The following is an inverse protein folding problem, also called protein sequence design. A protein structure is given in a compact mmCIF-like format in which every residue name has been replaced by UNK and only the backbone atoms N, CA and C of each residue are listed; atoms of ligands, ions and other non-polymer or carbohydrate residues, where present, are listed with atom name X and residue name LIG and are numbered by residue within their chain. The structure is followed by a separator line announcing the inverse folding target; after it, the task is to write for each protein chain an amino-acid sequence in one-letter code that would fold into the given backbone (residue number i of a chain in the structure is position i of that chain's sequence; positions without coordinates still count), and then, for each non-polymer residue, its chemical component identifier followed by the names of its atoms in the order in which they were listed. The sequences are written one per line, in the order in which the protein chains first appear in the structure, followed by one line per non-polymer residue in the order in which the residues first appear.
data_IF_574378784915
#
_entry.id   IF_574378784915
#
_cell.length_a   1.000
_cell.length_b   1.000
_cell.length_c   1.000
_cell.angle_alpha   90.00
_cell.angle_beta   90.00
_cell.angle_gamma   90.00
#
_symmetry.space_group_name_H-M   'P 1'
#
loop_
_entity.id
_entity.type
_entity.pdbx_description
1 polymer ?
#
# COMPACT_ATOMS: atom_id res chain seq x y z
N UNK A 1 13.38 14.09 6.43
CA UNK A 1 13.93 14.24 6.53
C UNK A 1 15.36 15.23 6.28
N UNK A 2 15.27 15.88 4.57
CA UNK A 2 15.60 17.11 4.34
C UNK A 2 15.55 18.23 5.65
N UNK A 3 14.22 18.48 6.32
CA UNK A 3 13.91 19.61 7.19
C UNK A 3 14.25 19.09 8.75
N UNK A 4 15.04 17.63 8.28
CA UNK A 4 15.61 17.51 9.91
C UNK A 4 14.13 17.58 10.63
N UNK A 5 13.00 16.78 10.32
CA UNK A 5 11.73 16.11 11.33
C UNK A 5 12.75 15.03 11.39
N UNK A 6 11.88 14.79 12.95
CA UNK A 6 12.36 13.32 12.90
C UNK A 6 11.29 12.31 12.42
N UNK A 7 12.43 11.02 11.52
CA UNK A 7 12.26 10.21 11.29
C UNK A 7 12.88 8.57 11.20
N UNK A 8 12.54 7.48 10.95
CA UNK A 8 12.85 6.23 11.11
C UNK A 8 11.88 5.10 9.56
N UNK A 9 13.04 5.02 9.07
CA UNK A 9 13.03 4.22 8.38
C UNK A 9 13.42 2.05 8.37
N UNK A 10 13.34 1.39 7.60
CA UNK A 10 14.10 0.08 7.77
C UNK A 10 14.91 0.25 6.91
N UNK A 11 16.38 -0.59 6.93
CA UNK A 11 17.35 -1.08 6.46
C UNK A 11 17.44 -2.91 6.62
N UNK A 12 16.79 -3.13 5.19
CA UNK A 12 16.47 -4.53 5.10
C UNK A 12 17.45 -5.06 4.06
N UNK A 13 18.30 -6.48 4.45
CA UNK A 13 19.43 -7.32 4.27
C UNK A 13 19.47 -8.53 4.83
N UNK A 14 19.59 -9.67 3.54
CA UNK A 14 19.46 -11.13 4.67
C UNK A 14 20.66 -11.46 5.24
N UNK A 15 21.70 -10.12 5.04
CA UNK A 15 22.86 -10.22 5.65
C UNK A 15 22.87 -9.36 7.09
N UNK A 16 22.69 -9.74 8.32
CA UNK A 16 22.07 -9.13 9.52
C UNK A 16 23.63 -7.89 9.84
N UNK A 17 24.85 -8.12 9.76
CA UNK A 17 26.26 -7.63 9.66
C UNK A 17 25.96 -6.31 8.68
N UNK A 18 25.87 -6.74 7.61
CA UNK A 18 25.42 -5.60 6.23
C UNK A 18 24.40 -4.80 6.83
N UNK A 19 23.33 -5.07 7.15
CA UNK A 19 22.16 -4.29 7.59
C UNK A 19 22.39 -3.66 8.73
N UNK A 20 23.29 -3.91 10.10
CA UNK A 20 23.94 -3.46 10.81
C UNK A 20 24.74 -1.92 10.72
N UNK A 21 25.87 -2.35 9.56
CA UNK A 21 26.99 -1.34 9.00
C UNK A 21 26.06 -0.02 8.39
N UNK A 22 24.87 -0.55 7.44
CA UNK A 22 24.48 0.46 7.10
C UNK A 22 23.42 1.31 7.88
N UNK A 23 23.02 0.17 8.69
CA UNK A 23 21.62 1.11 9.88
C UNK A 23 23.04 2.30 10.85
N UNK A 24 24.35 1.85 10.95
CA UNK A 24 25.18 2.97 11.40
C UNK A 24 25.79 4.03 10.93
N UNK A 25 25.62 3.76 9.29
CA UNK A 25 26.17 5.02 8.10
C UNK A 25 25.28 6.13 8.45
N UNK A 26 23.57 5.36 8.52
CA UNK A 26 22.91 6.35 7.93
C UNK A 26 22.10 7.09 9.34
N UNK A 27 22.30 6.16 10.30
CA UNK A 27 21.60 7.00 11.96
C UNK A 27 22.30 8.24 11.55
N UNK A 28 21.27 9.22 12.47
CA UNK A 28 21.26 10.49 13.02
C UNK A 28 20.90 11.08 13.85
N UNK A 29 20.95 12.23 14.65
CA UNK A 29 19.91 12.98 15.62
C UNK A 29 18.59 12.68 15.17
N UNK A 30 18.19 12.90 13.75
CA UNK A 30 17.05 13.20 13.34
C UNK A 30 16.54 12.52 12.68
N UNK A 31 17.22 10.82 11.96
CA UNK A 31 16.69 9.77 11.11
C UNK A 31 17.09 8.80 12.28
N UNK A 32 16.17 7.37 12.26
CA UNK A 32 16.50 6.61 12.60
C UNK A 32 16.48 5.26 12.06
N UNK A 33 17.18 4.96 11.40
CA UNK A 33 16.87 3.20 10.93
C UNK A 33 16.97 2.23 11.55
N UNK A 34 16.27 1.16 11.04
CA UNK A 34 16.57 -0.02 11.76
C UNK A 34 16.54 -1.50 10.99
N UNK A 35 16.69 -2.26 11.33
CA UNK A 35 17.36 -3.47 10.52
C UNK A 35 16.60 -4.68 10.62
N UNK A 36 15.81 -5.38 9.00
CA UNK A 36 15.46 -6.40 9.22
C UNK A 36 15.95 -7.61 8.59
N UNK A 37 16.14 -8.63 8.14
CA UNK A 37 16.55 -9.83 7.70
C UNK A 37 15.37 -9.80 6.55
N UNK A 38 14.20 -9.63 6.84
CA UNK A 38 13.09 -9.74 6.15
C UNK A 38 12.79 -9.17 4.89
N UNK A 39 13.87 -9.19 4.02
CA UNK A 39 13.84 -8.21 2.62
C UNK A 39 12.36 -8.71 2.01
N UNK A 40 11.90 -9.71 1.60
CA UNK A 40 10.39 -10.23 1.17
C UNK A 40 9.42 -8.93 1.63
N UNK A 41 9.32 -9.69 2.62
CA UNK A 41 8.07 -8.53 3.89
C UNK A 41 8.41 -7.10 3.13
N UNK A 42 9.36 -7.10 3.54
CA UNK A 42 9.52 -5.50 3.30
C UNK A 42 8.93 -4.77 1.95
N UNK A 43 9.45 -5.66 0.89
CA UNK A 43 9.13 -5.73 -0.24
C UNK A 43 7.62 -5.45 -0.73
N UNK A 44 7.23 -6.83 -0.50
CA UNK A 44 5.80 -7.16 -0.48
C UNK A 44 4.71 -5.27 -0.15
N UNK A 45 5.08 -5.42 1.09
CA UNK A 45 5.16 -4.15 2.15
C UNK A 45 4.74 -2.90 1.15
N UNK A 46 6.15 -2.94 0.71
CA UNK A 46 6.39 -1.99 -0.29
C UNK A 46 5.87 -1.52 -1.43
N UNK A 47 5.28 -2.52 -1.97
CA UNK A 47 4.68 -2.44 -3.22
C UNK A 47 2.62 -2.31 -2.83
N UNK A 48 2.60 -3.14 -1.83
CA UNK A 48 0.67 -3.05 -1.79
C UNK A 48 0.50 -1.85 -1.24
N UNK A 49 1.34 -1.03 -0.77
CA UNK A 49 0.78 -0.18 0.29
C UNK A 49 0.72 1.08 -1.00
N UNK A 50 1.11 0.68 -2.04
CA UNK A 50 0.75 2.12 -2.88
C UNK A 50 -0.56 1.64 -3.78
N UNK A 51 -1.16 0.39 -3.73
CA UNK A 51 -2.65 -0.23 -4.36
C UNK A 51 -3.55 0.40 -3.25
N UNK A 52 -3.37 -0.15 -1.86
CA UNK A 52 -4.37 0.35 -0.62
C UNK A 52 -3.95 1.67 -1.04
N UNK A 53 -3.21 2.56 -1.19
CA UNK A 53 -3.12 4.03 -1.54
C UNK A 53 -4.30 4.54 -2.38
N UNK A 54 -4.09 3.88 -3.46
CA UNK A 54 -5.07 4.34 -4.73
C UNK A 54 -6.49 4.22 -4.09
N UNK A 55 -7.22 2.61 -3.59
CA UNK A 55 -8.02 2.41 -2.95
C UNK A 55 -8.52 3.71 -1.95
N UNK A 56 -7.92 3.86 -0.86
CA UNK A 56 -8.25 5.31 0.46
C UNK A 56 -8.40 6.34 -0.56
N UNK A 57 -7.56 7.14 -1.54
CA UNK A 57 -7.58 7.75 -2.41
C UNK A 57 -9.20 7.53 -3.18
N UNK A 58 -9.26 6.85 -3.80
CA UNK A 58 -10.72 6.63 -4.51
C UNK A 58 -11.93 6.52 -3.13
N UNK A 59 -11.75 6.24 -2.39
CA UNK A 59 -12.91 6.48 -1.68
C UNK A 59 -12.96 8.13 -0.76
N UNK A 60 -11.76 8.81 -0.84
CA UNK A 60 -11.12 10.06 -0.27
C UNK A 60 -12.06 11.04 -1.72
N UNK A 61 -12.24 10.40 -2.61
CA UNK A 61 -12.99 11.76 -3.64
C UNK A 61 -13.93 11.29 -3.66
N UNK A 62 -14.70 9.92 -3.61
CA UNK A 62 -15.95 10.06 -3.38
C UNK A 62 -16.77 10.60 -2.32
N UNK A 63 -16.05 11.38 -1.77
CA UNK A 63 -16.87 12.19 -0.37
C UNK A 63 -16.53 11.14 1.20
N UNK A 64 -16.37 9.94 1.44
CA UNK A 64 -15.99 9.05 2.42
C UNK A 64 -14.81 9.58 3.16
N UNK A 65 -15.05 9.37 4.85
CA UNK A 65 -14.71 9.51 5.88
C UNK A 65 -13.53 8.62 6.43
N UNK A 66 -13.72 9.10 7.58
CA UNK A 66 -11.97 8.34 8.48
C UNK A 66 -12.46 7.25 8.11
N UNK A 67 -13.68 7.12 8.75
CA UNK A 67 -13.89 5.57 9.08
C UNK A 67 -13.71 4.22 7.95
N UNK A 68 -14.02 5.00 6.64
CA UNK A 68 -14.08 3.98 5.50
C UNK A 68 -12.64 4.25 5.30
N UNK A 69 -12.20 4.96 5.49
CA UNK A 69 -10.57 5.06 5.32
C UNK A 69 -9.64 3.77 5.99
N UNK A 70 -9.88 4.33 7.20
CA UNK A 70 -9.01 3.14 8.68
C UNK A 70 -10.00 1.80 8.07
N UNK A 71 -11.27 1.44 7.59
CA UNK A 71 -11.58 0.28 7.47
C UNK A 71 -10.25 -0.67 5.56
N UNK A 72 -10.62 0.58 5.29
CA UNK A 72 -9.58 -0.04 3.85
C UNK A 72 -8.06 0.06 3.98
N UNK A 73 -7.37 0.77 4.88
CA UNK A 73 -5.82 1.04 5.63
C UNK A 73 -6.46 -1.05 6.62
N UNK A 74 -7.02 -0.95 7.26
CA UNK A 74 -6.72 -2.36 7.84
C UNK A 74 -7.31 -3.43 7.12
N UNK A 75 -8.40 -3.52 6.28
CA UNK A 75 -8.51 -4.69 5.25
C UNK A 75 -7.05 -4.70 4.23
N UNK A 76 -6.80 -3.85 3.75
CA UNK A 76 -5.59 -3.57 2.97
C UNK A 76 -3.78 -4.10 3.58
N UNK A 77 -3.73 -3.87 4.98
CA UNK A 77 -3.12 -4.89 5.47
C UNK A 77 -2.98 -6.12 6.07
N UNK A 78 -4.57 -5.90 5.96
CA UNK A 78 -4.50 -8.26 6.03
C UNK A 78 -4.22 -8.87 4.82
N UNK A 79 -4.74 -8.31 3.35
CA UNK A 79 -4.30 -8.63 2.22
C UNK A 79 -3.23 -8.79 2.37
N UNK A 80 -2.22 -7.49 2.44
CA UNK A 80 -0.86 -7.69 1.94
C UNK A 80 -0.47 -8.72 3.23
N UNK A 81 -0.37 -9.22 4.59
CA UNK A 81 -0.08 -10.22 5.33
C UNK A 81 -0.52 -11.68 4.79
N UNK A 82 -1.26 -11.66 4.38
CA UNK A 82 -2.06 -12.62 3.80
C UNK A 82 -1.05 -13.60 2.32
N UNK A 83 -1.00 -12.32 1.70
CA UNK A 83 0.29 -12.34 0.54
C UNK A 83 1.12 -12.80 0.80
N UNK A 84 2.51 -12.01 1.86
CA UNK A 84 3.52 -11.51 2.35
C UNK A 84 3.84 -13.35 3.27
N UNK A 85 2.77 -13.62 3.51
CA UNK A 85 2.85 -14.99 4.89
C UNK A 85 3.04 -16.06 3.81
N UNK A 86 2.50 -15.88 2.39
CA UNK A 86 2.07 -17.05 1.05
C UNK A 86 3.24 -17.25 0.81
N UNK A 87 4.40 -15.93 0.71
CA UNK A 87 5.86 -16.27 0.44
C UNK A 87 6.57 -16.44 0.98
N UNK A 88 6.14 -16.41 2.22
CA UNK A 88 7.03 -16.70 3.38
C UNK A 88 7.50 -16.00 4.27
N UNK A 89 6.86 -14.57 4.21
CA UNK A 89 7.66 -13.43 4.82
C UNK A 89 7.35 -13.67 5.97
N UNK A 90 7.75 -12.86 6.75
CA UNK A 90 7.50 -12.67 8.67
C UNK A 90 6.07 -11.68 8.49
N UNK A 91 5.07 -11.78 8.90
CA UNK A 91 4.26 -11.46 9.45
C UNK A 91 4.62 -9.78 9.97
N UNK A 92 5.38 -9.95 11.40
CA UNK A 92 5.34 -9.02 12.12
C UNK A 92 5.94 -8.06 11.53
N UNK A 93 6.74 -7.92 10.26
CA UNK A 93 7.64 -7.12 9.46
C UNK A 93 5.86 -6.39 8.76
N UNK A 94 5.41 -6.72 8.79
CA UNK A 94 4.32 -5.83 8.60
C UNK A 94 3.19 -4.93 9.30
N UNK A 95 3.50 -5.47 10.41
CA UNK A 95 2.96 -4.21 11.61
C UNK A 95 4.21 -3.24 12.06
N UNK A 96 5.23 -3.65 11.10
CA UNK A 96 6.64 -2.54 11.36
C UNK A 96 6.05 -1.31 10.69
N UNK A 97 7.27 -0.51 10.76
CA UNK A 97 7.59 0.52 9.53
C UNK A 97 7.48 0.52 8.14
N UNK A 98 7.87 -1.02 7.69
CA UNK A 98 7.93 -1.29 6.59
C UNK A 98 6.74 -1.51 6.05
N UNK A 99 5.63 -1.91 6.71
CA UNK A 99 4.64 -2.45 6.74
C UNK A 99 3.80 -1.53 7.33
N UNK A 100 2.93 -1.46 8.35
CA UNK A 100 1.90 -0.55 8.86
C UNK A 100 2.31 1.07 8.28
N UNK A 101 3.26 0.91 9.18
CA UNK A 101 4.07 2.52 8.77
C UNK A 101 3.92 2.79 7.58
N UNK A 102 4.48 2.64 6.65
CA UNK A 102 4.49 3.28 5.48
C UNK A 102 3.00 3.37 4.75
N UNK A 103 2.70 2.26 5.17
CA UNK A 103 0.99 1.98 4.66
C UNK A 103 0.27 3.59 5.24
N UNK A 104 0.18 3.31 6.18
CA UNK A 104 -0.48 4.82 6.85
C UNK A 104 0.07 6.37 6.43
N UNK A 105 0.99 6.11 6.44
CA UNK A 105 2.02 7.15 5.80
C UNK A 105 1.37 7.35 4.60
N UNK A 106 1.14 7.07 3.22
CA UNK A 106 1.05 6.60 2.11
C UNK A 106 -0.66 6.99 1.75
N UNK A 107 -1.44 6.57 3.00
CA UNK A 107 -2.73 6.24 2.35
C UNK A 107 -3.24 7.84 3.24
N UNK A 108 -2.26 8.24 4.27
CA UNK A 108 -3.23 9.96 5.11
C UNK A 108 -2.29 10.89 4.19
N UNK A 109 -1.05 10.97 4.05
CA UNK A 109 -0.64 12.12 3.18
C UNK A 109 -0.74 12.57 2.00
N UNK A 110 -1.40 13.86 1.74
CA UNK A 110 -2.08 14.48 0.58
C UNK A 110 -0.89 14.48 -0.74
N UNK A 111 0.49 14.48 0.17
CA UNK A 111 1.28 14.50 -1.14
C UNK A 111 1.88 12.85 -1.68
N UNK A 112 0.84 11.95 -0.88
CA UNK A 112 0.81 10.19 -1.72
C UNK A 112 0.77 10.85 -3.04
N UNK A 113 1.56 10.72 -4.04
CA UNK A 113 1.11 10.54 -5.46
C UNK A 113 0.18 9.11 -5.82
N UNK A 114 0.16 7.69 -4.91
CA UNK A 114 -0.99 6.86 -4.95
C UNK A 114 -2.02 7.41 -4.88
N UNK A 115 -2.26 7.97 -3.76
CA UNK A 115 -3.33 8.74 -2.92
C UNK A 115 -4.04 9.53 -3.60
N UNK A 116 -3.46 10.54 -4.23
CA UNK A 116 -3.68 11.59 -4.96
C UNK A 116 -4.27 11.07 -6.52
N UNK A 117 -3.54 10.50 -7.32
CA UNK A 117 -3.93 9.62 -8.44
C UNK A 117 -5.72 8.94 -8.00
N UNK A 118 -5.70 8.10 -7.20
CA UNK A 118 -7.16 7.37 -6.37
C UNK A 118 -8.21 8.66 -6.14
N UNK A 119 -7.41 9.61 -5.95
CA UNK A 119 -8.82 10.45 -5.24
C UNK A 119 -9.23 11.29 -6.43
N UNK A 120 -8.23 11.45 -7.49
CA UNK A 120 -8.84 11.61 -9.45
C UNK A 120 -9.51 10.82 -10.01
N UNK A 121 -9.47 9.46 -9.58
CA UNK A 121 -10.21 8.37 -10.12
C UNK A 121 -11.51 8.67 -9.49
N UNK A 122 -11.44 8.66 -7.92
CA UNK A 122 -13.02 8.90 -7.16
C UNK A 122 -13.37 10.02 -7.65
N UNK A 123 -13.08 11.08 -8.07
CA UNK A 123 -13.69 12.62 -8.73
C UNK A 123 -14.24 12.37 -10.29
N UNK A 124 -13.53 11.40 -10.59
CA UNK A 124 -15.20 10.14 -11.68
C UNK A 124 -13.48 11.00 -13.14
N UNK A 125 -12.57 11.41 -12.71
CA UNK A 125 -11.33 11.41 -14.08
C UNK A 125 -10.98 9.44 -14.04
N UNK A 126 -10.52 10.02 -15.76
CA UNK A 126 -10.06 8.72 -15.88
C UNK A 126 -8.56 8.48 -15.88
N UNK A 127 -8.34 7.31 -16.21
CA UNK A 127 -6.87 7.01 -16.13
C UNK A 127 -5.81 7.81 -16.99
N UNK A 128 -6.49 7.67 -18.49
CA UNK A 128 -5.69 8.62 -19.24
C UNK A 128 -6.15 10.11 -18.96
N UNK A 129 -6.54 10.65 -18.27
CA UNK A 129 -6.83 12.53 -18.05
C UNK A 129 -6.00 12.39 -16.87
N UNK A 130 -5.88 11.77 -16.02
CA UNK A 130 -5.18 12.05 -14.61
C UNK A 130 -3.82 12.27 -15.40
N UNK A 131 -2.96 10.74 -16.28
CA UNK A 131 -1.79 11.14 -16.80
C UNK A 131 -1.30 12.32 -17.93
N UNK A 132 -2.34 12.57 -18.42
CA UNK A 132 -2.53 14.23 -18.96
C UNK A 132 -2.06 15.52 -18.42
N UNK A 133 -3.04 15.10 -16.69
CA UNK A 133 -2.67 16.37 -16.18
C UNK A 133 -1.56 16.32 -14.96
N UNK A 134 -0.46 15.51 -15.22
CA UNK A 134 0.52 15.30 -14.48
C UNK A 134 1.97 14.46 -14.71
N UNK A 135 2.75 14.99 -14.47
CA UNK A 135 4.08 14.18 -15.22
C UNK A 135 4.66 13.03 -13.69
N UNK A 136 3.49 13.27 -12.74
CA UNK A 136 3.96 12.07 -11.77
C UNK A 136 3.28 10.96 -12.25
N UNK A 137 4.07 9.71 -11.63
CA UNK A 137 3.73 8.54 -11.61
C UNK A 137 3.66 7.60 -10.96
N UNK A 138 1.75 7.18 -10.55
CA UNK A 138 1.84 6.41 -9.60
C UNK A 138 1.80 5.34 -9.91
N UNK A 139 3.17 4.36 -9.11
CA UNK A 139 3.30 3.17 -8.84
C UNK A 139 2.50 2.03 -8.85
N UNK A 140 1.17 2.45 -7.98
CA UNK A 140 0.08 1.24 -7.66
C UNK A 140 -0.69 1.04 -8.52
N UNK A 141 -1.21 2.06 -9.75
CA UNK A 141 -1.46 1.20 -10.80
C UNK A 141 -0.48 -0.04 -11.71
N UNK A 142 0.62 0.19 -11.73
CA UNK A 142 1.45 -0.80 -12.25
C UNK A 142 1.92 -1.67 -11.43
N UNK A 143 1.60 -1.88 -9.96
CA UNK A 143 2.34 -3.06 -9.04
C UNK A 143 0.87 -3.66 -9.12
N UNK A 144 -0.41 -3.34 -9.67
CA UNK A 144 -1.67 -3.88 -9.12
C UNK A 144 -1.34 -5.28 -10.19
N UNK A 145 -0.75 -5.23 -11.32
CA UNK A 145 -0.76 -6.67 -11.86
C UNK A 145 0.10 -7.34 -11.86
N UNK A 146 1.32 -7.25 -11.23
CA UNK A 146 2.15 -7.79 -10.71
C UNK A 146 1.52 -8.29 -9.32
N UNK A 147 1.22 -7.90 -7.84
CA UNK A 147 0.35 -8.12 -6.99
C UNK A 147 -0.52 -9.34 -7.46
N UNK A 148 -1.65 -9.08 -8.47
CA UNK A 148 -2.48 -9.63 -8.92
C UNK A 148 -1.71 -11.35 -9.28
N UNK A 149 -0.86 -10.79 -10.02
CA UNK A 149 0.18 -12.46 -10.49
C UNK A 149 0.49 -13.15 -9.03
N UNK A 150 0.96 -12.94 -8.66
CA UNK A 150 1.37 -13.01 -7.28
C UNK A 150 0.57 -13.44 -6.33
N UNK A 151 -0.78 -13.27 -6.47
CA UNK A 151 -2.08 -13.70 -5.49
C UNK A 151 -2.57 -15.14 -6.64
N UNK A 152 -2.85 -14.65 -7.82
CA UNK A 152 -2.96 -15.95 -8.69
C UNK A 152 -2.71 -17.07 -8.57
N UNK A 153 -1.10 -16.92 -8.27
CA UNK A 153 -0.12 -17.83 -8.20
C UNK A 153 0.23 -18.48 -6.72
N UNK A 154 -0.30 -17.82 -5.86
CA UNK A 154 -0.35 -18.51 -4.17
C UNK A 154 -1.76 -18.93 -3.92
N UNK A 155 -2.53 -18.55 -4.69
CA UNK A 155 -4.09 -19.05 -3.95
C UNK A 155 -4.44 -18.04 -3.43
N UNK A 156 -3.70 -16.33 -2.90
CA UNK A 156 -4.36 -15.89 -1.74
C UNK A 156 -5.67 -15.11 -2.36
N UNK A 157 -7.01 -14.57 -1.95
CA UNK A 157 -7.71 -13.65 -2.22
C UNK A 157 -7.56 -12.20 -2.23
N UNK A 158 -7.20 -10.98 -3.18
CA UNK A 158 -6.69 -10.60 -3.06
C UNK A 158 -7.67 -8.76 -3.75
N UNK A 159 -8.91 -9.22 -3.32
CA UNK A 159 -9.69 -8.09 -3.32
C UNK A 159 -9.48 -6.78 -3.62
N UNK A 160 -9.10 -6.36 -2.69
CA UNK A 160 -8.87 -4.73 -2.85
C UNK A 160 -7.63 -4.82 -4.21
N UNK A 161 -6.68 -5.25 -4.37
CA UNK A 161 -5.81 -5.24 -5.93
C UNK A 161 -6.50 -5.50 -6.98
N UNK A 162 -7.66 -6.44 -6.99
CA UNK A 162 -8.22 -6.80 -8.17
C UNK A 162 -9.26 -5.44 -7.92
N UNK A 163 -10.04 -5.01 -7.10
CA UNK A 163 -10.57 -4.28 -7.65
C UNK A 163 -10.42 -2.48 -8.09
N UNK A 164 -9.15 -2.49 -7.40
CA UNK A 164 -8.26 -0.99 -7.20
C UNK A 164 -7.75 -1.49 -9.28
N UNK A 165 -7.55 -2.71 -9.85
CA UNK A 165 -7.02 -2.77 -11.27
C UNK A 165 -8.11 -2.87 -12.16
N UNK A 166 -9.18 -3.05 -11.49
CA UNK A 166 -10.59 -2.98 -12.53
C UNK A 166 -11.02 -1.48 -12.87
N UNK A 167 -10.57 -0.57 -11.44
CA UNK A 167 -10.71 0.68 -11.58
C UNK A 167 -9.80 1.48 -12.66
N UNK A 168 -8.26 1.05 -12.46
CA UNK A 168 -7.52 1.92 -13.31
C UNK A 168 -7.86 1.57 -14.61
N UNK A 169 -8.09 0.33 -15.20
CA UNK A 169 -8.53 -0.65 -16.27
C UNK A 169 -9.81 0.49 -16.67
N UNK A 170 -10.54 0.71 -16.70
CA UNK A 170 -11.80 1.26 -16.85
C UNK A 170 -12.98 0.56 -16.71
N UNK A 171 -12.75 -0.89 -16.14
CA UNK A 171 -13.65 -2.19 -16.48
C UNK A 171 -14.55 -1.68 -15.08
N UNK A 172 -14.44 -1.01 -14.22
CA UNK A 172 -15.32 -0.74 -13.00
C UNK A 172 -15.30 0.82 -12.49
N UNK A 173 -16.12 1.55 -11.94
CA UNK A 173 -15.87 2.90 -11.41
C UNK A 173 -15.55 2.43 -10.05
N UNK A 174 -14.73 3.42 -9.44
CA UNK A 174 -14.67 4.27 -7.96
C UNK A 174 -15.61 3.82 -7.01
N UNK A 175 -17.01 4.29 -7.45
CA UNK A 175 -18.25 3.89 -7.01
C UNK A 175 -18.52 2.12 -6.88
N UNK A 176 -18.71 1.86 -7.78
CA UNK A 176 -19.07 0.16 -7.68
C UNK A 176 -18.09 -0.54 -6.88
N UNK A 177 -16.70 -0.34 -6.88
CA UNK A 177 -15.59 -0.77 -6.24
C UNK A 177 -16.08 -0.77 -4.82
N UNK A 178 -16.33 0.50 -4.25
CA UNK A 178 -16.53 0.47 -2.83
C UNK A 178 -18.10 -0.02 -2.67
N UNK A 179 -19.13 -0.15 -3.15
CA UNK A 179 -19.90 -0.91 -3.57
C UNK A 179 -19.60 -2.65 -2.92
N UNK A 180 -18.84 -2.74 -3.79
CA UNK A 180 -18.66 -4.27 -4.17
C UNK A 180 -17.88 -4.68 -2.55
N UNK A 181 -17.11 -3.57 -2.03
CA UNK A 181 -16.42 -4.26 -0.84
C UNK A 181 -18.13 -4.55 0.44
N UNK A 182 -18.53 -3.52 0.31
CA UNK A 182 -20.00 -2.98 1.20
C UNK A 182 -20.93 -4.48 1.19
N UNK A 183 -20.84 -4.93 0.05
CA UNK A 183 -21.89 -6.17 -0.30
C UNK A 183 -20.73 -7.66 -0.17
N UNK A 184 -19.84 -7.96 0.03
CA UNK A 184 -19.40 -8.99 0.39
C UNK A 184 -19.61 -9.42 1.89
N UNK A 185 -19.85 -10.99 1.95
CA UNK A 185 -20.50 -11.54 3.15
C UNK A 185 -19.73 -10.95 4.49
N UNK A 186 -20.59 -11.10 5.64
CA UNK A 186 -19.68 -10.95 6.80
C UNK A 186 -19.39 -12.21 7.38
N UNK A 187 -17.87 -11.85 7.71
CA UNK A 187 -17.19 -13.02 8.12
C UNK A 187 -16.10 -12.57 9.66
N UNK A 188 -15.84 -13.41 10.25
CA UNK A 188 -14.86 -13.12 11.42
C UNK A 188 -13.58 -11.97 11.21
N UNK A 189 -13.27 -11.10 12.20
CA UNK A 189 -12.35 -10.18 11.74
C UNK A 189 -10.91 -10.56 11.67
N UNK A 190 -10.42 -12.10 12.09
CA UNK A 190 -8.90 -12.93 11.95
C UNK A 190 -9.48 -13.70 10.91
N UNK A 191 -10.40 -13.75 9.70
CA UNK A 191 -10.24 -14.68 8.88
C UNK A 191 -10.21 -13.97 7.40
#
# INVERSE_FOLDING_TARGET
IARREPAASVVACPDEDVAKRLQAMFHTTAFRPYTSTDVLGCEIGGAYKNVVGLAVGMAVGLGFGDNTTASLITRGLAETARLAMAQGANPLTLMGLAGLGDLVATCSSPLSRNRTFGENLGKGMTTAEIYASTSQVAEGAKSCKSLMALAAQTGVDAPIAEHVDAVVDGRMTALEMMNSFIARDTKAETD
#
